data_IF_618070750538
#
_entry.id   IF_618070750538
#
_cell.length_a   1.000
_cell.length_b   1.000
_cell.length_c   1.000
_cell.angle_alpha   90.00
_cell.angle_beta   90.00
_cell.angle_gamma   90.00
#
_symmetry.space_group_name_H-M   'P 1'
#
loop_
_entity.id
_entity.type
_entity.pdbx_description
1 polymer ?
#
# COMPACT_ATOMS: atom_id res chain seq x y z
N UNK A 1 -2.06 10.72 16.76
CA UNK A 1 -2.28 12.30 16.39
C UNK A 1 -2.87 12.59 15.40
N UNK A 2 -3.07 12.62 13.52
CA UNK A 2 -3.32 12.40 13.09
C UNK A 2 -4.74 11.46 12.67
N UNK A 3 -4.72 9.97 13.50
CA UNK A 3 -6.00 9.53 13.22
C UNK A 3 -7.23 9.64 14.21
N UNK A 4 -6.40 10.15 15.42
CA UNK A 4 -7.30 10.06 16.34
C UNK A 4 -7.95 11.93 16.64
N UNK A 5 -7.69 12.66 15.42
CA UNK A 5 -8.00 13.99 15.25
C UNK A 5 -8.82 13.77 14.27
N UNK A 6 -9.45 12.78 13.73
CA UNK A 6 -10.21 13.36 12.42
C UNK A 6 -9.90 13.75 10.88
N UNK A 7 -8.14 14.08 10.82
CA UNK A 7 -7.83 14.15 9.51
C UNK A 7 -7.81 13.52 8.67
N UNK A 8 -8.30 14.32 7.46
CA UNK A 8 -7.83 13.21 6.01
C UNK A 8 -6.50 12.59 6.05
N UNK A 9 -6.22 11.29 5.88
CA UNK A 9 -4.70 10.88 6.24
C UNK A 9 -4.22 9.57 4.45
N UNK A 10 -3.28 10.43 3.52
CA UNK A 10 -2.95 9.94 2.94
C UNK A 10 -1.48 9.14 3.43
N UNK A 11 -0.88 7.16 3.30
CA UNK A 11 0.21 7.01 3.75
C UNK A 11 0.82 6.69 1.94
N UNK A 12 1.89 7.11 1.94
CA UNK A 12 2.94 7.03 0.87
C UNK A 12 3.86 5.56 1.63
N UNK A 13 4.25 4.63 1.20
CA UNK A 13 4.92 3.34 1.72
C UNK A 13 5.80 2.72 0.63
N UNK A 14 6.80 2.55 0.65
CA UNK A 14 7.93 1.79 -0.26
C UNK A 14 8.80 0.63 0.10
N UNK A 15 8.78 -0.31 -0.82
CA UNK A 15 9.29 -1.65 -0.51
C UNK A 15 9.19 -2.43 0.64
N UNK A 16 9.68 -3.06 2.07
CA UNK A 16 9.65 -3.14 2.97
C UNK A 16 8.57 -2.22 3.54
N UNK A 17 8.69 -1.24 3.72
CA UNK A 17 7.70 0.39 4.31
C UNK A 17 6.81 -0.65 3.90
N UNK A 18 5.97 -1.32 2.67
CA UNK A 18 4.41 -1.21 2.61
C UNK A 18 3.93 -2.80 3.08
N UNK A 19 5.04 -3.74 3.51
CA UNK A 19 5.10 -4.81 4.56
C UNK A 19 4.63 -3.84 6.33
N UNK A 20 5.55 -2.80 6.65
CA UNK A 20 5.19 -2.55 7.81
C UNK A 20 4.38 -1.86 8.14
N UNK A 21 3.71 -1.08 7.25
CA UNK A 21 2.24 -0.44 6.80
C UNK A 21 1.45 -1.48 6.78
N UNK A 22 0.97 -2.68 6.00
CA UNK A 22 -0.20 -3.24 6.09
C UNK A 22 -0.17 -3.85 7.44
N UNK A 23 1.04 -4.30 8.23
CA UNK A 23 0.67 -5.12 9.53
C UNK A 23 0.08 -4.13 10.41
N UNK A 24 0.68 -2.84 10.25
CA UNK A 24 0.00 -1.97 11.22
C UNK A 24 -1.17 -1.67 11.28
N UNK A 25 -2.00 -1.87 9.63
CA UNK A 25 -3.14 -1.03 9.27
C UNK A 25 -3.60 -2.49 9.93
N UNK A 26 -3.14 -3.81 10.38
CA UNK A 26 -4.10 -4.81 10.28
C UNK A 26 -3.88 -4.99 12.03
N UNK A 27 -3.09 -4.27 12.86
CA UNK A 27 -3.01 -3.91 13.81
C UNK A 27 -4.56 -3.28 14.42
N UNK A 28 -4.40 -2.02 13.90
CA UNK A 28 -5.63 -1.44 13.89
C UNK A 28 -6.81 -1.53 13.96
N UNK A 29 -6.55 -2.21 12.55
CA UNK A 29 -8.67 -3.07 12.58
C UNK A 29 -8.45 -4.06 13.27
N UNK A 30 -7.80 -4.54 14.51
CA UNK A 30 -8.52 -5.90 14.84
C UNK A 30 -7.80 -5.98 16.93
N UNK A 31 -6.58 -5.37 16.93
CA UNK A 31 -5.93 -5.02 18.81
C UNK A 31 -6.88 -4.46 19.09
N UNK A 32 -7.38 -5.53 20.14
CA UNK A 32 -7.69 -4.14 21.23
C UNK A 32 -7.14 -3.20 22.08
N UNK A 33 -6.14 -2.77 21.77
CA UNK A 33 -5.12 -1.59 22.56
C UNK A 33 -5.49 -0.40 21.57
N UNK A 34 -5.83 -1.25 20.51
CA UNK A 34 -6.88 0.41 19.35
C UNK A 34 -7.85 0.09 19.01
N UNK A 35 -9.05 -0.12 20.44
CA UNK A 35 -10.26 0.52 19.76
C UNK A 35 -11.06 1.22 19.20
N UNK A 36 -10.45 2.18 19.69
CA UNK A 36 -10.48 3.83 19.52
C UNK A 36 -10.44 4.27 18.25
N UNK A 37 -9.56 4.04 17.74
CA UNK A 37 -9.25 4.72 16.46
C UNK A 37 -9.68 3.38 15.53
N UNK A 38 -10.15 2.35 15.40
CA UNK A 38 -11.03 0.74 15.01
C UNK A 38 -11.68 1.47 13.53
N UNK A 39 -12.41 2.50 14.34
CA UNK A 39 -13.54 3.03 12.96
C UNK A 39 -13.33 4.24 11.89
N UNK A 40 -11.15 4.94 12.44
CA UNK A 40 -10.72 5.32 11.35
C UNK A 40 -9.97 4.98 10.01
N UNK A 41 -10.51 5.36 9.81
CA UNK A 41 -9.73 5.23 8.17
C UNK A 41 -8.80 6.19 7.62
N UNK A 42 -7.54 5.31 6.73
CA UNK A 42 -6.74 6.12 5.69
C UNK A 42 -7.69 6.12 4.72
N UNK A 43 -7.48 7.25 3.66
CA UNK A 43 -8.13 8.13 2.72
C UNK A 43 -7.95 7.07 1.46
N UNK A 44 -6.33 7.34 1.70
CA UNK A 44 -5.94 6.84 0.21
C UNK A 44 -4.18 5.92 1.07
N UNK A 45 -3.46 4.86 0.72
CA UNK A 45 -2.38 3.98 0.92
C UNK A 45 -1.89 3.64 -0.56
N UNK A 46 -0.46 4.52 -0.71
CA UNK A 46 -0.27 4.43 -2.22
C UNK A 46 1.25 3.02 -1.82
N UNK A 47 1.26 2.28 -2.38
CA UNK A 47 2.53 1.10 -2.58
C UNK A 47 3.12 1.50 -3.47
N UNK A 48 4.93 1.42 -2.95
CA UNK A 48 5.50 1.97 -4.26
C UNK A 48 6.77 0.73 -4.17
N UNK A 49 6.71 0.02 -5.59
CA UNK A 49 7.86 -1.02 -5.53
C UNK A 49 7.99 -1.78 -4.76
N UNK A 50 6.17 -2.70 -3.91
CA UNK A 50 6.22 -3.49 -2.92
C UNK A 50 5.74 -4.87 -3.05
N UNK A 51 6.29 -5.47 -2.39
CA UNK A 51 6.76 -7.13 -2.42
C UNK A 51 4.89 -7.63 -1.85
N UNK A 52 4.02 -7.14 -1.73
CA UNK A 52 3.13 -7.36 -1.24
C UNK A 52 2.16 -8.37 -2.32
N UNK A 53 2.68 -8.77 -3.23
CA UNK A 53 2.35 -9.64 -3.96
C UNK A 53 2.95 -11.57 -4.23
N UNK A 54 4.35 -10.38 -3.66
CA UNK A 54 5.06 -11.97 -3.57
C UNK A 54 4.30 -13.26 -2.58
N UNK A 55 4.35 -14.22 -2.67
CA UNK A 55 4.09 -15.33 -1.49
C UNK A 55 4.61 -15.66 -0.36
N UNK A 56 5.89 -15.40 -0.34
CA UNK A 56 6.33 -15.20 0.46
C UNK A 56 6.07 -14.55 1.48
N UNK A 57 6.24 -13.22 1.12
CA UNK A 57 5.70 -12.06 1.43
C UNK A 57 4.26 -12.28 2.32
N UNK A 58 3.12 -12.50 1.36
CA UNK A 58 1.78 -12.89 1.84
C UNK A 58 1.94 -13.72 2.89
N UNK A 59 2.76 -15.10 3.03
CA UNK A 59 3.03 -16.03 4.44
C UNK A 59 2.88 -15.40 5.27
N UNK A 60 3.64 -13.92 5.58
CA UNK A 60 4.19 -13.52 6.70
C UNK A 60 3.36 -12.40 7.24
N UNK A 61 2.63 -11.88 6.38
CA UNK A 61 1.79 -10.76 6.68
C UNK A 61 1.33 -11.11 8.35
N UNK A 62 0.57 -10.29 8.72
CA UNK A 62 -0.20 -10.10 10.22
C UNK A 62 -1.92 -10.73 9.77
N UNK A 63 -2.45 -11.61 9.79
CA UNK A 63 -3.42 -12.14 9.35
C UNK A 63 -3.46 -13.41 8.72
N UNK A 64 -2.33 -13.94 8.22
CA UNK A 64 -1.58 -14.32 7.02
C UNK A 64 -2.57 -16.07 7.27
N UNK A 65 -2.44 -16.26 8.56
CA UNK A 65 -2.87 -17.47 9.16
C UNK A 65 -4.53 -17.05 9.29
N UNK A 66 -5.21 -16.09 9.47
CA UNK A 66 -6.44 -16.11 9.35
C UNK A 66 -7.67 -16.36 8.67
N UNK A 67 -8.94 -16.44 8.69
CA UNK A 67 -9.68 -16.43 7.68
C UNK A 67 -10.59 -15.80 7.65
N UNK A 68 -11.14 -15.91 6.45
CA UNK A 68 -12.47 -14.64 5.67
C UNK A 68 -11.87 -13.14 6.08
N UNK A 69 -12.42 -12.54 6.89
CA UNK A 69 -11.94 -10.91 6.59
C UNK A 69 -10.86 -11.01 7.17
N UNK A 70 -11.00 -11.58 8.36
CA UNK A 70 -9.68 -10.90 9.28
C UNK A 70 -8.49 -11.24 8.53
N UNK A 71 -8.06 -11.64 7.59
CA UNK A 71 -6.88 -12.14 6.91
C UNK A 71 -6.46 -10.49 6.08
N UNK A 72 -7.22 -9.47 6.38
CA UNK A 72 -6.82 -8.38 5.54
C UNK A 72 -6.77 -7.18 6.50
N UNK A 73 -6.42 -5.87 6.70
CA UNK A 73 -6.77 -4.74 7.02
C UNK A 73 -8.33 -4.30 6.49
N UNK A 74 -9.08 -3.51 6.96
CA UNK A 74 -10.42 -3.02 6.79
C UNK A 74 -10.36 -1.32 6.74
N UNK A 75 -9.18 -0.48 7.23
CA UNK A 75 -9.08 0.45 7.60
C UNK A 75 -8.74 1.09 6.50
N UNK A 76 -8.57 1.18 4.87
CA UNK A 76 -8.60 1.75 4.20
C UNK A 76 -9.31 2.09 3.04
N UNK A 77 -9.49 3.21 2.46
CA UNK A 77 -10.96 3.64 1.62
C UNK A 77 -10.28 3.35 0.62
N UNK A 78 -9.53 4.05 0.11
CA UNK A 78 -8.31 3.66 -1.84
C UNK A 78 -7.28 3.12 -1.46
N UNK A 79 -6.76 2.02 -2.58
CA UNK A 79 -5.20 1.64 -2.15
C UNK A 79 -4.71 1.47 -3.52
N UNK A 80 -3.49 2.41 -4.07
CA UNK A 80 -3.33 2.61 -5.23
C UNK A 80 -1.43 1.97 -5.18
N UNK A 81 -1.15 0.84 -5.95
CA UNK A 81 -0.21 0.27 -6.10
C UNK A 81 0.64 0.57 -7.33
N UNK A 82 1.49 1.65 -7.60
CA UNK A 82 2.25 1.54 -8.22
C UNK A 82 3.82 0.99 -8.53
N UNK A 83 3.72 0.23 -9.32
CA UNK A 83 4.85 -0.40 -9.75
C UNK A 83 5.88 0.05 -10.84
N UNK A 84 7.72 0.08 -10.67
CA UNK A 84 7.80 0.00 -11.71
C UNK A 84 8.36 -0.99 -12.49
N UNK A 85 8.44 -1.07 -13.49
CA UNK A 85 8.94 -1.77 -14.61
C UNK A 85 10.65 -2.50 -14.40
N UNK A 86 10.79 -3.76 -14.75
CA UNK A 86 12.02 -4.18 -14.27
C UNK A 86 12.73 -4.06 -12.67
N UNK A 87 11.59 -3.29 -12.08
CA UNK A 87 11.20 -3.71 -10.47
C UNK A 87 11.36 -5.02 -9.83
N UNK A 88 12.46 -6.15 -10.03
CA UNK A 88 12.42 -7.56 -9.58
C UNK A 88 12.36 -7.36 -7.93
N UNK A 89 12.09 -6.26 -7.61
CA UNK A 89 11.69 -7.15 -5.82
C UNK A 89 10.45 -6.75 -5.85
N UNK A 90 9.51 -6.45 -6.47
CA UNK A 90 8.29 -6.27 -6.87
C UNK A 90 7.99 -6.82 -8.33
N UNK A 91 8.14 -8.42 -7.85
CA UNK A 91 8.06 -9.59 -9.09
C UNK A 91 6.63 -9.70 -9.57
N UNK A 92 5.33 -9.52 -8.24
CA UNK A 92 4.11 -9.26 -8.88
C UNK A 92 3.82 -7.60 -9.03
N UNK A 93 3.37 -6.91 -10.11
CA UNK A 93 2.88 -5.77 -10.64
C UNK A 93 1.49 -5.33 -10.23
N UNK A 94 0.69 -6.28 -10.02
CA UNK A 94 -0.59 -6.63 -9.72
C UNK A 94 -0.96 -6.72 -8.62
N UNK A 95 -1.20 -5.84 -7.71
CA UNK A 95 -1.90 -6.00 -6.16
C UNK A 95 -3.37 -6.22 -6.10
N UNK A 96 -4.32 -5.36 -7.10
CA UNK A 96 -5.49 -5.70 -7.51
C UNK A 96 -5.99 -7.33 -7.59
N UNK A 97 -5.04 -8.06 -7.79
CA UNK A 97 -5.77 -9.47 -8.48
C UNK A 97 -5.76 -10.60 -7.18
N UNK A 98 -4.38 -9.94 -6.44
CA UNK A 98 -4.40 -10.88 -4.87
C UNK A 98 -4.64 -10.53 -3.81
N UNK A 99 -4.97 -8.84 -3.86
CA UNK A 99 -6.12 -8.69 -3.03
C UNK A 99 -7.83 -8.26 -3.51
N UNK A 100 -8.24 -9.01 -4.43
CA UNK A 100 -9.37 -8.58 -4.89
C UNK A 100 -10.59 -9.03 -3.68
N UNK A 101 -10.31 -9.87 -2.98
CA UNK A 101 -11.20 -10.39 -1.76
C UNK A 101 -11.65 -9.68 -0.73
N UNK A 102 -10.36 -8.60 -1.10
CA UNK A 102 -11.10 -7.11 0.14
C UNK A 102 -11.96 -6.42 -0.99
N UNK A 103 -12.39 -6.26 -1.92
CA UNK A 103 -12.65 -5.17 -3.08
C UNK A 103 -14.30 -6.44 -3.09
N UNK A 104 -14.54 -7.69 -3.18
CA UNK A 104 -15.76 -8.53 -2.91
C UNK A 104 -16.23 -8.23 -1.79
N UNK A 105 -15.98 -7.89 -0.63
CA UNK A 105 -16.17 -7.94 0.72
C UNK A 105 -15.93 -6.51 1.40
N UNK A 106 -16.21 -5.58 0.45
CA UNK A 106 -16.54 -4.07 0.53
C UNK A 106 -15.72 -3.98 1.38
N UNK A 107 -14.21 -4.21 1.63
CA UNK A 107 -13.07 -3.71 2.59
C UNK A 107 -12.36 -2.87 2.45
N UNK A 108 -12.80 -2.55 0.82
CA UNK A 108 -11.70 -1.66 0.66
C UNK A 108 -12.75 -0.65 -0.85
N UNK A 109 -12.78 0.51 -0.97
CA UNK A 109 -13.13 1.07 -2.20
C UNK A 109 -12.75 0.86 -3.37
N UNK A 110 -11.36 0.61 -3.49
CA UNK A 110 -10.89 0.33 -4.84
C UNK A 110 -9.17 -0.34 -4.70
N UNK A 111 -8.50 -0.37 -5.10
CA UNK A 111 -7.24 -1.09 -5.78
C UNK A 111 -6.98 -0.94 -6.97
N UNK A 112 -5.78 0.04 -7.04
CA UNK A 112 -5.90 0.56 -8.85
C UNK A 112 -4.04 0.00 -8.67
N UNK A 113 -3.89 -0.55 -9.67
CA UNK A 113 -2.01 -0.84 -9.63
C UNK A 113 -1.93 0.24 -11.16
N UNK A 114 -0.84 0.58 -10.72
CA UNK A 114 0.20 1.93 -11.91
C UNK A 114 1.15 1.56 -12.20
N UNK A 115 1.48 1.08 -13.14
CA UNK A 115 3.01 0.52 -13.77
C UNK A 115 3.43 1.72 -14.57
N UNK A 116 4.77 1.92 -14.05
CA UNK A 116 5.80 3.09 -14.69
C UNK A 116 7.11 2.81 -14.82
N UNK A 117 7.79 3.27 -15.47
CA UNK A 117 9.07 3.53 -15.79
C UNK A 117 9.78 4.53 -14.83
N UNK A 118 10.78 3.63 -14.03
CA UNK A 118 11.25 4.47 -12.86
C UNK A 118 13.30 4.33 -13.74
N UNK A 119 13.39 5.55 -13.92
CA UNK A 119 14.15 6.31 -14.58
C UNK A 119 15.84 6.15 -13.37
N UNK A 120 15.41 6.14 -11.87
CA UNK A 120 16.33 6.42 -11.30
C UNK A 120 18.28 5.69 -11.88
N UNK A 121 19.25 6.52 -11.58
CA UNK A 121 20.15 6.13 -11.63
C UNK A 121 21.06 5.91 -10.53
N UNK A 122 21.89 4.80 -10.31
CA UNK A 122 23.21 4.75 -9.01
C UNK A 122 24.25 4.17 -9.68
N UNK A 123 25.21 4.67 -9.32
CA UNK A 123 26.75 4.72 -10.13
C UNK A 123 26.58 4.21 -11.68
N UNK A 124 25.98 4.97 -12.24
CA UNK A 124 25.75 4.89 -13.50
C UNK A 124 25.23 3.14 -14.09
N UNK A 125 24.23 2.94 -13.09
CA UNK A 125 23.67 1.54 -13.64
C UNK A 125 22.03 1.83 -13.05
N UNK A 126 21.17 1.55 -13.94
CA UNK A 126 19.84 1.58 -14.23
C UNK A 126 19.60 1.01 -12.17
N UNK A 127 18.14 1.71 -11.47
CA UNK A 127 17.89 1.02 -10.44
C UNK A 127 16.57 1.70 -10.23
N UNK A 128 15.51 0.45 -10.81
CA UNK A 128 13.84 0.80 -10.90
C UNK A 128 13.24 1.01 -9.42
N UNK A 129 13.81 0.18 -8.82
CA UNK A 129 13.27 0.12 -7.21
C UNK A 129 13.88 1.25 -6.16
N UNK A 130 14.55 2.12 -7.30
CA UNK A 130 15.20 3.38 -6.33
C UNK A 130 13.93 4.11 -5.49
N UNK A 131 13.23 4.58 -4.32
CA UNK A 131 12.46 5.10 -4.01
C UNK A 131 12.05 6.51 -3.84
N UNK A 132 13.59 7.16 -4.50
CA UNK A 132 13.84 8.63 -4.97
C UNK A 132 12.99 9.23 -6.38
N UNK A 133 13.34 7.87 -7.06
CA UNK A 133 12.83 7.63 -8.64
C UNK A 133 11.26 7.21 -8.51
N UNK A 134 10.50 6.86 -7.96
CA UNK A 134 9.10 6.47 -7.73
C UNK A 134 8.50 7.37 -7.35
N UNK A 135 8.96 8.77 -5.99
CA UNK A 135 8.77 9.98 -5.30
C UNK A 135 8.28 10.82 -6.43
N UNK A 136 9.64 10.93 -7.26
CA UNK A 136 9.24 12.16 -8.66
C UNK A 136 8.57 11.97 -9.26
N UNK A 137 8.15 10.26 -9.55
CA UNK A 137 7.55 10.29 -11.12
C UNK A 137 6.39 11.35 -10.93
N UNK A 138 5.69 11.29 -11.97
CA UNK A 138 4.23 12.12 -12.98
C UNK A 138 3.45 11.50 -12.02
N UNK A 139 3.22 10.09 -12.03
CA UNK A 139 2.11 9.10 -11.60
C UNK A 139 1.92 9.78 -10.25
N UNK A 140 3.32 9.60 -9.66
CA UNK A 140 3.30 9.20 -7.89
C UNK A 140 2.85 10.65 -7.45
N UNK A 141 3.32 11.62 -8.17
CA UNK A 141 3.21 12.97 -7.70
C UNK A 141 1.74 13.95 -8.26
N UNK A 142 1.09 13.22 -9.05
CA UNK A 142 -0.40 13.46 -9.63
C UNK A 142 -1.09 12.87 -8.35
N UNK A 143 -1.02 11.25 -8.19
CA UNK A 143 -1.86 11.12 -7.26
C UNK A 143 -1.89 11.98 -5.81
N UNK A 144 -0.37 12.36 -5.27
CA UNK A 144 -0.67 12.84 -4.43
C UNK A 144 -0.98 14.50 -4.73
N UNK A 145 -0.84 15.12 -5.58
CA UNK A 145 -1.27 16.34 -6.20
C UNK A 145 -3.21 16.33 -6.29
N UNK A 146 -3.56 15.49 -6.82
CA UNK A 146 -5.07 15.10 -6.57
C UNK A 146 -5.79 15.18 -5.23
N UNK A 147 -4.93 14.52 -4.38
CA UNK A 147 -5.32 14.01 -2.75
C UNK A 147 -5.44 15.47 -1.95
N UNK A 148 -4.05 16.20 -2.23
CA UNK A 148 -3.81 17.70 -1.34
C UNK A 148 -5.08 18.66 -1.94
N UNK A 149 -5.16 18.12 -2.86
CA UNK A 149 -6.62 19.21 -3.76
C UNK A 149 -8.09 19.10 -3.26
N UNK A 150 -8.26 17.86 -2.67
CA UNK A 150 -9.56 17.32 -2.82
C UNK A 150 -10.34 18.08 -1.08
#
# INVERSE_FOLDING_TARGET
>A
KALGEDQDILILSHSLGTIITYDVLWKFSYYGEWQQIREKKVSVWVTLGSPLGDETTKRNLKGASASGARKFPHNVVQWINVAAEDDYVSHDETLADDYRKMQNWEMVDSIDDHRIYNLAVRNGKSNPHHGAGYLIHPTVSKIVGDWLGS
#
